data_IF_130685156342
#
_entry.id   IF_130685156342
#
_cell.length_a   1.000
_cell.length_b   1.000
_cell.length_c   1.000
_cell.angle_alpha   90.00
_cell.angle_beta   90.00
_cell.angle_gamma   90.00
#
_symmetry.space_group_name_H-M   'P 1'
#
loop_
_entity.id
_entity.type
_entity.pdbx_description
1 polymer ?
#
# COMPACT_ATOMS: atom_id res chain seq x y z
N UNK A 1 5.06 -8.61 22.56
CA UNK A 1 4.48 -7.49 22.13
C UNK A 1 3.01 -7.41 22.28
N UNK A 2 2.47 -6.00 22.20
CA UNK A 2 1.21 -6.02 22.53
C UNK A 2 0.53 -5.62 21.36
N UNK A 3 -0.83 -5.98 20.82
CA UNK A 3 -1.56 -5.91 19.54
C UNK A 3 -1.48 -4.64 18.75
N UNK A 4 -1.38 -3.41 19.79
CA UNK A 4 -1.77 -1.99 19.20
C UNK A 4 -0.19 -1.80 18.65
N UNK A 5 0.89 -2.16 19.09
CA UNK A 5 2.47 -1.99 19.16
C UNK A 5 2.59 -2.62 17.61
N UNK A 6 2.36 -3.98 17.79
CA UNK A 6 2.53 -4.91 16.05
C UNK A 6 1.68 -3.53 15.10
N UNK A 7 0.38 -3.53 15.65
CA UNK A 7 -0.18 -3.02 14.68
C UNK A 7 0.17 -1.09 14.19
N UNK A 8 0.71 -0.77 15.16
CA UNK A 8 1.10 0.61 14.44
C UNK A 8 2.74 0.37 13.89
N UNK A 9 3.26 -0.65 13.83
CA UNK A 9 4.71 -0.89 13.15
C UNK A 9 4.25 -1.37 11.70
N UNK A 10 3.29 -2.21 11.44
CA UNK A 10 2.64 -2.99 10.62
C UNK A 10 1.87 -2.11 9.72
N UNK A 11 1.09 -0.91 10.29
CA UNK A 11 0.92 0.26 9.51
C UNK A 11 1.64 1.74 9.12
N UNK A 12 2.79 1.62 9.59
CA UNK A 12 3.72 2.33 9.25
C UNK A 12 3.15 3.79 10.41
N UNK A 13 2.03 3.44 11.12
CA UNK A 13 1.73 4.71 12.01
C UNK A 13 2.70 4.96 13.29
N UNK A 14 3.20 4.43 13.59
CA UNK A 14 4.35 3.98 14.71
C UNK A 14 5.66 5.50 14.43
N UNK A 15 5.94 5.89 12.83
CA UNK A 15 6.66 6.44 12.59
C UNK A 15 6.39 8.42 11.99
N UNK A 16 4.67 8.50 11.98
CA UNK A 16 4.21 9.75 11.32
C UNK A 16 3.43 10.11 12.46
N UNK A 17 2.59 8.92 13.02
CA UNK A 17 2.40 9.35 14.46
C UNK A 17 1.93 8.61 15.99
N UNK A 18 3.26 8.63 16.37
CA UNK A 18 3.66 7.69 17.68
C UNK A 18 3.06 8.02 18.81
N UNK A 19 2.26 9.08 19.11
CA UNK A 19 0.82 9.63 19.87
C UNK A 19 -0.22 8.76 20.09
N UNK A 20 -0.49 8.18 18.75
CA UNK A 20 -1.91 7.28 18.36
C UNK A 20 -1.99 6.27 19.55
N UNK A 21 -2.26 6.36 20.73
CA UNK A 21 -2.53 5.43 21.75
C UNK A 21 -3.72 4.80 21.99
N UNK A 22 -4.77 5.67 21.34
CA UNK A 22 -5.84 5.24 21.47
C UNK A 22 -6.52 3.65 20.57
N UNK A 23 -7.01 2.55 21.08
CA UNK A 23 -7.26 1.45 20.22
C UNK A 23 -7.78 1.41 19.14
N UNK A 24 -9.16 2.32 19.34
CA UNK A 24 -10.08 2.60 18.18
C UNK A 24 -10.12 3.03 17.26
N UNK A 25 -8.76 4.41 17.77
CA UNK A 25 -8.74 5.18 16.76
C UNK A 25 -7.48 4.95 15.74
N UNK A 26 -6.76 4.12 16.74
CA UNK A 26 -5.60 3.12 15.94
C UNK A 26 -6.47 1.99 14.89
N UNK A 27 -6.94 1.42 15.08
CA UNK A 27 -7.65 0.39 14.45
C UNK A 27 -8.25 1.26 13.10
N UNK A 28 -9.24 2.29 13.36
CA UNK A 28 -9.68 2.44 12.32
C UNK A 28 -8.93 3.24 11.48
N UNK A 29 -7.81 4.11 11.61
CA UNK A 29 -6.80 4.52 11.00
C UNK A 29 -6.10 3.83 10.53
N UNK A 30 -5.86 2.36 10.91
CA UNK A 30 -4.92 1.42 10.28
C UNK A 30 -5.88 1.06 9.23
N UNK A 31 -7.13 0.28 9.23
CA UNK A 31 -8.33 -0.12 8.28
C UNK A 31 -8.18 1.22 7.39
N UNK A 32 -8.57 2.69 6.91
CA UNK A 32 -8.47 3.41 6.46
C UNK A 32 -7.00 3.45 5.61
N UNK A 33 -5.74 3.18 5.78
CA UNK A 33 -4.54 3.53 5.18
C UNK A 33 -4.03 1.70 4.38
N UNK A 34 -4.62 0.58 5.24
CA UNK A 34 -4.98 -1.09 4.04
C UNK A 34 -5.56 -0.54 3.29
N UNK A 35 -6.86 -0.10 3.26
CA UNK A 35 -7.39 0.86 2.14
C UNK A 35 -7.16 1.35 0.80
N UNK A 36 -6.76 2.68 1.25
CA UNK A 36 -5.90 3.30 0.38
C UNK A 36 -4.43 2.11 -0.21
N UNK A 37 -3.67 2.09 0.53
CA UNK A 37 -2.71 0.85 -0.28
C UNK A 37 -3.10 0.43 -1.12
N UNK A 38 -4.11 -0.75 -0.74
CA UNK A 38 -5.12 -1.32 -1.58
C UNK A 38 -5.65 -0.89 -3.24
N UNK A 39 -5.85 0.34 -3.01
CA UNK A 39 -5.85 1.26 -3.93
C UNK A 39 -4.36 1.53 -4.78
N UNK A 40 -3.93 2.02 -4.02
CA UNK A 40 -2.49 2.27 -4.78
C UNK A 40 -2.21 0.68 -5.62
N UNK A 41 -1.64 -0.42 -4.63
CA UNK A 41 -0.99 -1.02 -5.48
C UNK A 41 -1.81 -2.06 -6.38
N UNK A 42 -3.27 -1.43 -6.60
CA UNK A 42 -4.10 -1.95 -7.76
C UNK A 42 -3.61 -1.23 -8.82
N UNK A 43 -3.36 0.53 -8.53
CA UNK A 43 -3.52 1.20 -9.51
C UNK A 43 -1.37 1.13 -10.33
N UNK A 44 -0.74 0.89 -9.36
CA UNK A 44 0.41 0.49 -9.91
C UNK A 44 0.89 -1.03 -10.33
N UNK A 45 0.08 -2.00 -10.04
CA UNK A 45 -0.04 -3.30 -11.05
C UNK A 45 -0.28 -2.89 -11.87
N UNK A 46 -1.56 -1.95 -12.56
CA UNK A 46 -2.13 -2.01 -13.55
C UNK A 46 -1.02 -1.59 -14.64
N UNK A 47 -0.12 -0.26 -14.29
CA UNK A 47 0.51 0.22 -15.02
C UNK A 47 1.56 -0.38 -15.05
N UNK A 48 2.67 -1.20 -14.13
CA UNK A 48 3.38 -1.65 -14.11
C UNK A 48 3.55 -3.61 -14.78
N UNK A 49 1.72 -3.89 -15.19
CA UNK A 49 1.79 -5.09 -15.93
C UNK A 49 2.00 -6.30 -14.67
N UNK A 50 1.65 -6.05 -13.73
CA UNK A 50 1.42 -6.70 -12.79
C UNK A 50 0.13 -7.42 -12.35
N UNK A 51 -0.43 -8.90 -11.96
CA UNK A 51 -2.23 -8.86 -11.82
C UNK A 51 -2.55 -7.89 -10.83
N UNK A 52 -3.36 -7.20 -10.51
CA UNK A 52 -4.20 -6.10 -10.35
C UNK A 52 -4.86 -6.98 -8.86
N UNK A 53 -5.23 -7.83 -9.28
CA UNK A 53 -6.06 -8.53 -7.88
C UNK A 53 -5.50 -8.81 -6.71
N UNK A 54 -4.41 -9.58 -7.60
CA UNK A 54 -3.09 -9.89 -6.02
C UNK A 54 -2.61 -8.82 -5.77
N UNK A 55 -2.17 -7.61 -5.74
CA UNK A 55 -1.84 -6.70 -5.65
C UNK A 55 -2.72 -6.04 -4.60
N UNK A 56 -4.08 -6.27 -5.15
CA UNK A 56 -4.67 -5.30 -4.38
C UNK A 56 -5.35 -5.87 -3.06
N UNK A 57 -5.10 -7.32 -3.23
CA UNK A 57 -5.05 -8.04 -1.75
C UNK A 57 -4.04 -7.64 -0.72
N UNK A 58 -2.84 -7.64 -1.49
CA UNK A 58 -1.48 -7.57 -0.78
C UNK A 58 -1.79 -6.07 -0.62
N UNK A 59 -2.09 -5.07 -1.00
CA UNK A 59 -1.97 -4.04 -0.11
C UNK A 59 -3.02 -3.97 1.02
N UNK A 60 -4.19 -4.50 0.43
CA UNK A 60 -5.56 -4.38 1.77
C UNK A 60 -4.78 -5.14 2.88
N UNK A 61 -3.68 -6.08 3.12
CA UNK A 61 -3.60 -7.33 4.12
C UNK A 61 -2.21 -6.51 4.39
N UNK A 62 -1.35 -6.07 3.86
CA UNK A 62 0.19 -5.94 4.35
C UNK A 62 0.68 -4.60 4.17
N UNK A 63 -0.51 -3.63 3.60
CA UNK A 63 -0.48 -2.28 3.33
C UNK A 63 0.84 -1.54 2.92
N UNK A 64 1.16 -0.61 3.30
CA UNK A 64 2.39 0.33 3.37
C UNK A 64 3.37 -0.29 2.71
N UNK A 65 3.93 -1.83 3.02
CA UNK A 65 4.84 -2.85 2.83
C UNK A 65 4.68 -3.07 1.34
N UNK A 66 3.58 -3.64 0.92
CA UNK A 66 3.13 -3.92 -0.16
C UNK A 66 3.23 -2.61 -1.60
N UNK A 67 3.18 -1.83 -1.08
CA UNK A 67 2.97 -0.43 -1.86
C UNK A 67 4.51 -0.29 -2.04
N UNK A 68 5.92 -0.38 -0.74
CA UNK A 68 6.77 -0.09 -1.19
C UNK A 68 7.40 -0.87 -2.32
N UNK A 69 7.15 -2.39 -1.86
CA UNK A 69 7.77 -3.65 -2.87
C UNK A 69 7.21 -3.36 -3.99
N UNK A 70 6.12 -2.67 -4.30
CA UNK A 70 5.93 -2.72 -6.02
C UNK A 70 6.14 -1.30 -6.55
N UNK A 71 6.24 -0.65 -5.82
CA UNK A 71 7.32 0.47 -6.35
C UNK A 71 8.84 0.48 -6.46
N UNK A 72 9.03 -0.34 -5.86
CA UNK A 72 10.65 -1.07 -6.30
C UNK A 72 10.99 -2.16 -7.49
N UNK A 73 9.87 -2.75 -8.12
CA UNK A 73 9.44 -3.96 -8.53
C UNK A 73 10.37 -3.10 -9.74
N UNK A 74 10.75 -3.69 -10.92
CA UNK A 74 10.49 -3.23 -12.06
C UNK A 74 9.56 -3.73 -12.68
N UNK A 75 9.44 -2.73 -13.78
CA UNK A 75 7.87 -2.56 -14.72
C UNK A 75 8.25 -4.20 -15.64
N UNK A 76 7.10 -4.93 -15.52
CA UNK A 76 6.88 -6.35 -16.47
C UNK A 76 6.52 -6.00 -17.76
N UNK A 77 7.43 -6.70 -18.72
CA UNK A 77 6.74 -6.14 -20.08
C UNK A 77 7.58 -5.18 -20.75
N UNK A 78 8.99 -4.34 -20.66
CA UNK A 78 9.60 -3.69 -21.31
C UNK A 78 8.75 -3.05 -22.17
N UNK A 79 7.80 -2.63 -22.73
CA UNK A 79 7.38 -1.51 -23.62
C UNK A 79 7.30 -0.25 -22.76
N UNK A 80 7.76 0.79 -22.97
CA UNK A 80 7.75 1.96 -22.76
C UNK A 80 6.31 2.87 -22.69
N UNK A 81 5.53 3.33 -21.63
CA UNK A 81 4.34 3.83 -21.74
C UNK A 81 4.37 4.16 -23.49
N UNK A 82 2.95 4.23 -23.85
CA UNK A 82 2.71 4.23 -25.34
C UNK A 82 2.29 5.97 -24.91
N UNK A 83 3.51 6.56 -26.20
CA UNK A 83 3.92 8.19 -26.30
C UNK A 83 2.39 8.68 -25.98
N UNK A 84 2.18 9.71 -24.95
CA UNK A 84 0.41 10.11 -24.92
C UNK A 84 0.53 10.83 -26.22
N UNK A 85 -0.62 11.03 -26.63
CA UNK A 85 -1.48 11.55 -27.68
C UNK A 85 -1.79 12.83 -27.02
N UNK A 86 -0.37 13.76 -27.71
CA UNK A 86 -1.10 15.09 -27.69
C UNK A 86 -2.13 16.00 -27.85
N UNK A 87 -3.01 16.81 -27.81
CA UNK A 87 -3.66 17.15 -28.46
C UNK A 87 -3.37 17.80 -29.59
#
# INVERSE_FOLDING_TARGET
MTAAVFLSYWTGLRFVAPELVDPDTLLGTALALHVCDAIMCRLFAHNNGYPKGVWTALGLVAGLWAVAVLILLPRRGGAPPAPGRLP
#
